data_IF_183942480153
#
_entry.id   IF_183942480153
#
_cell.length_a   1.000
_cell.length_b   1.000
_cell.length_c   1.000
_cell.angle_alpha   90.00
_cell.angle_beta   90.00
_cell.angle_gamma   90.00
#
_symmetry.space_group_name_H-M   'P 1'
#
loop_
_entity.id
_entity.type
_entity.pdbx_description
1 polymer ?
#
# COMPACT_ATOMS: atom_id res chain seq x y z
N UNK A 1 23.05 52.65 73.13
CA UNK A 1 23.42 51.02 72.88
C UNK A 1 22.94 51.33 71.34
N UNK A 2 24.32 50.74 70.30
CA UNK A 2 24.12 50.82 69.19
C UNK A 2 24.69 49.66 68.27
N UNK A 3 23.40 49.03 67.42
CA UNK A 3 23.65 48.08 66.62
C UNK A 3 24.79 48.45 65.38
N UNK A 4 26.05 47.85 65.31
CA UNK A 4 26.79 47.53 64.00
C UNK A 4 26.12 46.53 63.12
N UNK A 5 26.49 46.90 62.11
CA UNK A 5 26.23 46.87 60.67
C UNK A 5 26.80 46.50 60.36
N UNK A 6 27.64 45.34 59.99
CA UNK A 6 27.85 44.34 59.39
C UNK A 6 27.37 44.40 57.55
N UNK A 7 28.24 44.96 56.57
CA UNK A 7 28.28 45.14 54.87
C UNK A 7 28.75 43.40 54.63
N UNK A 8 27.99 42.50 54.25
CA UNK A 8 28.30 41.52 53.47
C UNK A 8 28.32 41.51 51.99
N UNK A 9 30.21 41.89 51.33
CA UNK A 9 29.96 41.90 49.86
C UNK A 9 30.08 40.74 48.94
N UNK A 10 29.18 40.41 48.73
CA UNK A 10 29.04 38.92 47.71
C UNK A 10 29.13 39.55 46.20
N UNK A 11 30.18 38.41 46.26
CA UNK A 11 31.32 38.41 45.05
C UNK A 11 30.40 37.55 44.15
N UNK A 12 29.83 37.70 42.86
CA UNK A 12 29.00 37.12 42.34
C UNK A 12 29.87 36.59 40.96
N UNK A 13 30.43 35.79 40.74
CA UNK A 13 31.42 34.73 40.60
C UNK A 13 30.25 34.25 38.66
N UNK A 14 30.09 34.98 37.82
CA UNK A 14 29.58 34.48 36.71
C UNK A 14 30.31 33.41 35.69
N UNK A 15 29.57 31.82 36.12
CA UNK A 15 30.28 30.83 35.53
C UNK A 15 29.47 31.15 34.11
N UNK A 16 30.10 31.68 32.96
CA UNK A 16 29.52 31.36 31.67
C UNK A 16 29.91 30.20 31.20
N UNK A 17 28.50 29.42 31.55
CA UNK A 17 28.42 27.76 30.71
C UNK A 17 28.27 27.96 29.36
N UNK A 18 29.43 28.30 28.26
CA UNK A 18 29.47 27.91 27.09
C UNK A 18 28.69 25.92 26.51
N UNK A 19 27.64 26.52 26.27
CA UNK A 19 26.95 25.30 25.91
C UNK A 19 27.06 24.91 24.21
N UNK A 20 28.30 24.11 24.34
CA UNK A 20 28.46 23.61 23.35
C UNK A 20 27.55 22.35 22.54
N UNK A 21 26.41 23.23 21.76
CA UNK A 21 25.64 22.27 20.93
C UNK A 21 26.34 21.52 20.58
N UNK A 22 27.26 20.24 20.50
CA UNK A 22 27.31 19.10 19.77
C UNK A 22 26.18 18.64 19.25
N UNK A 23 25.75 18.66 18.14
CA UNK A 23 24.64 18.47 17.50
C UNK A 23 25.08 16.82 17.00
N UNK A 24 24.27 15.91 18.50
CA UNK A 24 24.42 14.45 18.48
C UNK A 24 24.21 13.38 17.46
N UNK A 25 24.97 13.59 16.32
CA UNK A 25 24.79 12.30 15.33
C UNK A 25 24.41 10.92 16.10
N UNK A 26 23.15 10.92 16.56
CA UNK A 26 23.40 9.38 17.19
C UNK A 26 23.93 8.37 16.06
N UNK A 27 25.10 8.03 16.34
CA UNK A 27 25.75 6.50 16.11
C UNK A 27 25.07 5.83 16.29
N UNK A 28 23.97 5.05 16.06
CA UNK A 28 23.28 3.87 16.32
C UNK A 28 24.57 2.46 16.15
N UNK A 29 25.74 2.54 17.37
CA UNK A 29 26.04 1.67 16.82
C UNK A 29 25.28 0.02 17.13
N UNK A 30 25.56 -1.01 16.28
CA UNK A 30 25.22 -2.35 16.74
C UNK A 30 23.03 -2.40 16.12
N UNK A 31 22.90 -1.67 15.46
CA UNK A 31 21.41 -1.85 15.14
C UNK A 31 21.37 -3.23 13.82
N UNK A 32 20.79 -4.28 14.38
CA UNK A 32 20.42 -5.18 13.32
C UNK A 32 19.63 -4.89 12.23
N UNK A 33 20.05 -5.31 10.94
CA UNK A 33 18.89 -5.09 9.46
C UNK A 33 19.39 -6.32 9.09
N UNK A 34 18.65 -6.41 8.00
CA UNK A 34 18.45 -7.26 6.79
C UNK A 34 18.51 -7.13 5.06
N UNK A 35 18.99 -7.61 4.54
CA UNK A 35 19.24 -7.38 3.41
C UNK A 35 18.09 -7.36 2.52
N UNK A 36 17.46 -6.45 1.90
CA UNK A 36 15.93 -6.70 1.17
C UNK A 36 15.90 -7.21 -0.35
N UNK A 37 16.67 -6.49 -1.16
CA UNK A 37 17.00 -6.16 -2.58
C UNK A 37 17.53 -7.77 -2.92
N UNK A 38 17.65 -7.94 -4.02
CA UNK A 38 18.56 -9.69 -4.33
C UNK A 38 19.79 -9.25 -4.41
N UNK A 39 20.44 -8.57 -4.46
CA UNK A 39 21.86 -8.12 -4.39
C UNK A 39 22.08 -6.76 -3.85
N UNK A 40 23.04 -6.44 -2.84
CA UNK A 40 23.30 -5.20 -2.66
C UNK A 40 24.86 -5.20 -2.77
N UNK A 41 25.64 -4.34 -3.39
CA UNK A 41 26.60 -4.52 -2.99
C UNK A 41 27.21 -3.16 -1.79
N UNK A 42 28.20 -3.78 -1.77
CA UNK A 42 29.52 -3.05 -0.27
C UNK A 42 30.17 -2.51 -0.83
N UNK A 43 30.91 -1.23 -0.65
CA UNK A 43 31.70 -0.32 -1.14
C UNK A 43 32.81 -0.27 -0.07
N UNK A 44 34.02 -0.14 -0.24
CA UNK A 44 35.17 0.30 0.59
C UNK A 44 35.25 1.93 1.00
N UNK A 45 33.99 3.15 0.30
CA UNK A 45 34.15 3.96 0.60
C UNK A 45 32.27 4.81 0.55
N UNK A 46 32.08 5.78 0.53
CA UNK A 46 30.42 6.14 0.09
C UNK A 46 30.48 7.00 -1.24
N UNK A 47 31.50 7.14 -2.05
CA UNK A 47 31.51 7.13 -3.51
C UNK A 47 31.15 6.36 -4.32
N UNK A 48 30.03 6.63 -5.02
CA UNK A 48 29.67 6.15 -6.08
C UNK A 48 30.87 5.37 -7.01
N UNK A 49 31.59 6.21 -6.87
CA UNK A 49 33.00 5.53 -8.08
C UNK A 49 34.07 4.97 -7.78
N UNK A 50 34.12 4.25 -6.15
CA UNK A 50 35.10 3.45 -5.50
C UNK A 50 34.45 1.72 -5.95
N UNK A 51 35.54 0.97 -5.69
CA UNK A 51 35.40 -0.68 -5.71
C UNK A 51 34.12 -1.50 -4.77
N UNK A 52 33.90 -2.27 -4.80
CA UNK A 52 33.06 -3.43 -4.82
C UNK A 52 33.84 -4.21 -4.08
N UNK A 53 33.96 -4.36 -2.55
CA UNK A 53 34.53 -5.11 -1.83
C UNK A 53 33.83 -6.51 -1.41
N UNK A 54 32.45 -6.52 -1.98
CA UNK A 54 31.89 -7.58 -1.69
C UNK A 54 30.36 -7.13 -2.48
N UNK A 55 29.64 -8.81 -2.16
CA UNK A 55 27.57 -8.38 -2.53
C UNK A 55 27.35 -8.80 -0.83
N UNK A 56 26.44 -8.62 -1.19
CA UNK A 56 25.22 -9.35 -0.41
C UNK A 56 24.29 -9.82 -0.78
N UNK A 57 22.94 -11.24 -0.36
CA UNK A 57 22.21 -11.52 -0.86
C UNK A 57 20.97 -10.81 0.08
N UNK A 58 19.95 -10.99 -0.36
CA UNK A 58 18.57 -10.79 0.07
C UNK A 58 18.45 -11.88 1.53
N UNK A 59 17.87 -11.82 2.19
CA UNK A 59 18.07 -12.06 3.77
C UNK A 59 19.39 -12.13 4.57
N UNK A 60 20.15 -12.00 4.27
CA UNK A 60 21.16 -11.85 5.00
C UNK A 60 21.09 -10.66 6.12
N UNK A 61 21.53 -11.25 7.01
CA UNK A 61 21.72 -10.36 8.47
C UNK A 61 22.59 -9.71 8.53
N UNK A 62 23.02 -8.26 8.51
CA UNK A 62 24.10 -7.47 8.99
C UNK A 62 23.77 -6.72 10.34
N UNK A 63 25.10 -6.06 10.89
CA UNK A 63 24.95 -4.69 11.78
C UNK A 63 24.80 -3.43 11.36
N UNK A 64 24.49 -2.60 11.35
CA UNK A 64 24.52 -1.25 10.40
C UNK A 64 25.90 -0.62 11.70
N UNK A 65 26.99 -0.21 11.55
CA UNK A 65 27.77 0.40 12.42
C UNK A 65 28.08 1.89 12.34
N UNK A 66 27.22 2.74 10.73
CA UNK A 66 27.39 4.14 10.70
C UNK A 66 26.65 4.53 9.55
N UNK A 67 26.18 5.36 10.01
CA UNK A 67 25.24 6.14 8.75
C UNK A 67 26.03 7.63 8.17
N UNK A 68 25.78 7.89 7.08
CA UNK A 68 26.73 9.01 7.05
C UNK A 68 25.26 9.67 5.54
N UNK A 69 25.03 10.90 5.44
CA UNK A 69 24.37 11.61 4.56
C UNK A 69 25.59 12.72 3.71
N UNK A 70 25.36 12.23 2.53
CA UNK A 70 26.42 13.14 1.42
C UNK A 70 25.46 13.92 0.86
N UNK A 71 25.52 15.63 0.90
CA UNK A 71 24.22 16.02 -0.28
C UNK A 71 22.79 14.75 -0.02
N UNK A 72 22.35 14.85 -1.15
CA UNK A 72 21.54 13.90 -1.93
C UNK A 72 21.47 12.33 -1.56
N UNK A 73 22.82 12.23 -0.69
CA UNK A 73 22.60 10.22 -0.79
C UNK A 73 23.44 10.28 0.47
N UNK A 74 22.39 9.16 0.90
CA UNK A 74 22.56 8.34 2.11
C UNK A 74 23.21 7.10 1.86
N UNK A 75 23.95 6.72 2.65
CA UNK A 75 24.91 5.51 2.87
C UNK A 75 25.17 5.07 4.37
N UNK A 76 24.69 3.44 4.41
CA UNK A 76 25.16 3.05 5.60
C UNK A 76 26.31 1.88 5.49
N UNK A 77 27.65 2.18 6.81
CA UNK A 77 28.48 1.14 6.81
C UNK A 77 27.84 -0.18 7.53
N UNK A 78 28.04 -1.10 7.29
CA UNK A 78 27.53 -2.20 7.89
C UNK A 78 28.67 -3.52 7.93
N UNK A 79 28.47 -4.35 8.46
CA UNK A 79 29.50 -5.68 9.19
C UNK A 79 28.46 -6.70 9.18
N UNK A 80 28.59 -7.31 7.61
CA UNK A 80 27.96 -8.66 7.07
C UNK A 80 28.69 -9.72 7.78
N UNK A 81 27.95 -11.14 7.00
CA UNK A 81 28.85 -12.12 7.37
C UNK A 81 30.43 -12.39 6.82
N UNK A 82 30.67 -13.28 7.11
CA UNK A 82 32.20 -13.68 7.29
C UNK A 82 33.16 -12.34 7.31
N UNK A 83 32.44 -11.24 8.10
CA UNK A 83 33.73 -10.18 8.46
C UNK A 83 33.79 -9.13 7.29
N UNK A 84 32.53 -9.17 5.92
CA UNK A 84 32.43 -8.13 5.24
C UNK A 84 31.99 -6.65 5.78
N UNK A 85 32.86 -5.95 5.42
CA UNK A 85 32.78 -4.18 6.07
C UNK A 85 32.87 -3.51 5.34
N UNK A 86 31.83 -2.74 4.99
CA UNK A 86 32.01 -1.61 4.06
C UNK A 86 30.11 -1.02 4.06
N UNK A 87 30.25 -0.01 2.79
CA UNK A 87 29.03 0.90 2.22
C UNK A 87 28.16 0.91 1.43
N UNK A 88 27.23 0.45 1.81
CA UNK A 88 26.02 0.39 1.38
C UNK A 88 24.54 0.94 1.14
N UNK A 89 23.53 1.28 0.02
CA UNK A 89 22.65 2.09 0.30
C UNK A 89 21.77 1.51 1.22
N UNK A 90 21.08 2.75 2.28
CA UNK A 90 20.04 2.30 2.86
C UNK A 90 18.87 1.67 2.31
N UNK A 91 18.50 2.06 1.30
CA UNK A 91 17.31 1.11 0.36
C UNK A 91 17.25 -0.24 0.27
N UNK A 92 18.79 -1.13 0.10
CA UNK A 92 18.90 -2.07 0.65
C UNK A 92 18.60 -2.72 1.58
N UNK A 93 18.72 -1.88 2.61
CA UNK A 93 18.49 -2.51 4.11
C UNK A 93 16.94 -2.79 4.63
N UNK A 94 16.76 -3.32 6.15
CA UNK A 94 15.19 -3.17 6.27
C UNK A 94 16.14 -3.47 7.73
N UNK A 95 15.82 -2.50 8.84
CA UNK A 95 15.79 -2.76 10.57
C UNK A 95 15.10 -3.83 11.03
N UNK A 96 15.26 -4.74 11.71
CA UNK A 96 15.15 -5.33 12.71
C UNK A 96 13.63 -4.46 13.13
N UNK A 97 13.56 -3.47 13.78
CA UNK A 97 12.26 -2.98 14.37
C UNK A 97 11.49 -2.92 12.90
N UNK A 98 11.93 -2.44 12.20
CA UNK A 98 11.31 -2.46 10.65
C UNK A 98 10.44 -3.42 9.94
N UNK A 99 10.91 -4.56 10.07
CA UNK A 99 10.60 -6.02 10.01
C UNK A 99 9.78 -6.52 10.44
N UNK A 100 9.55 -6.09 11.70
CA UNK A 100 8.99 -6.44 13.00
C UNK A 100 7.42 -5.51 12.34
N UNK A 101 7.54 -4.47 12.46
CA UNK A 101 6.29 -3.62 11.94
C UNK A 101 5.75 -4.33 10.89
N UNK A 102 7.09 -4.81 9.76
CA UNK A 102 5.99 -5.16 8.37
C UNK A 102 5.29 -6.35 8.79
N UNK A 103 6.24 -7.69 9.83
CA UNK A 103 5.40 -9.19 10.16
C UNK A 103 4.12 -8.85 11.10
N UNK A 104 4.08 -7.81 11.78
CA UNK A 104 2.80 -7.10 12.39
C UNK A 104 2.30 -6.68 12.02
N UNK A 105 1.52 -6.60 10.45
CA UNK A 105 0.78 -6.03 9.73
C UNK A 105 0.29 -6.95 8.96
N UNK A 106 1.57 -7.98 8.65
CA UNK A 106 1.09 -9.47 8.28
C UNK A 106 0.34 -10.06 8.22
N UNK A 107 0.44 -10.25 9.80
CA UNK A 107 -0.58 -11.14 11.00
C UNK A 107 -1.51 -10.19 10.63
N UNK A 108 -2.36 -8.97 10.68
CA UNK A 108 -3.26 -8.23 10.72
C UNK A 108 -4.11 -8.99 9.40
N UNK A 109 -3.12 -8.79 8.33
CA UNK A 109 -4.17 -9.07 7.00
C UNK A 109 -4.32 -10.47 6.85
N UNK A 110 -3.46 -11.69 7.80
CA UNK A 110 -3.71 -13.03 7.58
C UNK A 110 -4.83 -13.51 6.82
N UNK A 111 -5.17 -14.36 6.12
CA UNK A 111 -6.51 -14.94 5.49
C UNK A 111 -7.14 -14.09 4.86
N UNK A 112 -6.90 -12.69 4.91
CA UNK A 112 -7.89 -11.38 3.86
C UNK A 112 -7.34 -12.28 2.34
N UNK A 113 -8.37 -11.76 1.52
CA UNK A 113 -8.10 -12.26 0.65
C UNK A 113 -7.33 -11.32 -0.33
N UNK A 114 -6.68 -11.51 -1.52
CA UNK A 114 -6.24 -9.78 -2.51
C UNK A 114 -7.43 -9.58 -3.02
N UNK A 115 -7.74 -7.87 -3.02
CA UNK A 115 -8.81 -7.40 -3.30
C UNK A 115 -8.57 -6.86 -4.73
N UNK A 116 -7.47 -6.66 -5.21
CA UNK A 116 -6.62 -6.46 -6.42
C UNK A 116 -4.95 -6.83 -6.35
N UNK A 117 -4.32 -6.74 -7.75
CA UNK A 117 -2.97 -6.47 -7.39
C UNK A 117 -2.73 -4.79 -7.94
N UNK A 118 -1.44 -4.76 -7.47
CA UNK A 118 -0.91 -3.48 -8.18
C UNK A 118 0.86 -3.55 -8.11
N UNK A 119 1.18 -2.38 -9.12
CA UNK A 119 2.67 -2.11 -9.39
C UNK A 119 2.82 -1.00 -8.78
N UNK A 120 3.90 -0.58 -8.47
CA UNK A 120 4.51 1.17 -8.60
C UNK A 120 5.59 1.50 -10.09
N UNK A 121 5.29 2.25 -10.66
CA UNK A 121 6.09 2.43 -11.79
C UNK A 121 7.16 2.99 -11.51
N UNK A 122 7.50 3.79 -10.13
CA UNK A 122 8.83 4.38 -9.63
C UNK A 122 8.88 3.79 -8.31
N UNK A 123 9.86 4.05 -7.64
CA UNK A 123 10.34 3.77 -6.14
C UNK A 123 9.24 4.53 -5.20
N UNK A 124 8.80 3.54 -4.60
CA UNK A 124 7.65 3.77 -3.27
C UNK A 124 8.04 3.43 -1.94
N UNK A 125 7.58 4.77 -1.17
CA UNK A 125 7.89 4.38 0.55
C UNK A 125 6.77 3.38 1.06
N UNK A 126 7.32 2.05 1.57
CA UNK A 126 6.18 1.68 2.06
C UNK A 126 6.13 1.79 3.49
N UNK A 127 5.19 1.50 4.66
CA UNK A 127 4.80 2.84 5.65
C UNK A 127 4.57 1.80 6.76
N UNK A 128 4.32 1.58 8.22
CA UNK A 128 3.70 1.26 8.85
C UNK A 128 2.01 1.50 9.25
N UNK A 129 2.18 3.25 8.27
CA UNK A 129 0.79 3.88 8.97
C UNK A 129 0.02 4.61 7.62
N UNK A 130 -0.93 4.80 7.56
CA UNK A 130 -1.22 5.34 5.95
C UNK A 130 -1.17 7.21 5.97
N UNK A 131 -0.36 7.33 6.59
CA UNK A 131 0.71 8.80 6.42
C UNK A 131 1.92 9.08 5.99
N UNK A 132 1.91 10.34 5.53
CA UNK A 132 3.13 10.65 4.97
C UNK A 132 3.74 12.19 4.75
N UNK A 133 2.97 12.64 6.79
CA UNK A 133 3.21 13.83 6.89
C UNK A 133 4.73 13.60 7.76
N UNK A 134 5.32 12.54 7.51
CA UNK A 134 6.54 12.18 8.18
C UNK A 134 7.12 10.96 7.31
N UNK A 135 8.29 10.67 7.41
CA UNK A 135 9.31 9.69 6.77
C UNK A 135 9.82 8.79 8.50
N UNK A 136 9.60 9.35 9.61
CA UNK A 136 9.18 8.07 10.75
C UNK A 136 8.27 6.96 10.92
N UNK A 137 7.57 6.76 10.09
CA UNK A 137 6.73 5.70 9.33
C UNK A 137 6.98 5.03 8.31
N UNK A 138 8.12 5.00 8.11
CA UNK A 138 9.00 4.41 6.59
C UNK A 138 9.09 3.11 6.88
N UNK A 139 8.55 2.18 6.23
CA UNK A 139 9.55 0.86 6.74
C UNK A 139 10.64 0.54 5.99
N UNK A 140 10.30 0.46 4.51
CA UNK A 140 11.30 0.98 3.63
C UNK A 140 11.37 1.07 2.47
N UNK A 141 11.94 1.72 1.66
CA UNK A 141 11.71 2.02 0.30
C UNK A 141 12.26 0.79 -0.84
N UNK A 142 11.13 0.81 -1.85
CA UNK A 142 11.06 -0.50 -2.63
C UNK A 142 11.47 -0.01 -4.14
N UNK A 143 11.92 -0.66 -4.53
CA UNK A 143 12.14 -0.06 -6.28
C UNK A 143 11.10 0.12 -6.97
N UNK A 144 11.12 0.54 -8.49
CA UNK A 144 9.95 0.38 -8.97
C UNK A 144 9.69 -1.24 -9.76
N UNK A 145 8.61 -1.67 -10.09
CA UNK A 145 8.24 -3.19 -10.32
C UNK A 145 7.88 -3.85 -9.18
N UNK A 146 7.89 -3.44 -8.02
CA UNK A 146 7.29 -4.11 -7.11
C UNK A 146 5.99 -4.02 -7.36
N UNK A 147 5.44 -5.65 -7.09
CA UNK A 147 4.08 -6.35 -6.96
C UNK A 147 3.58 -6.37 -5.27
N UNK A 148 2.11 -6.43 -5.48
CA UNK A 148 1.33 -6.01 -4.07
C UNK A 148 0.34 -6.36 -4.63
N UNK A 149 -0.40 -7.17 -3.39
CA UNK A 149 -1.64 -7.20 -3.30
C UNK A 149 -2.52 -6.25 -2.04
N UNK A 150 -3.67 -5.73 -2.88
CA UNK A 150 -4.21 -5.11 -2.03
C UNK A 150 -5.30 -5.83 -0.94
N UNK A 151 -5.06 -5.61 -0.19
CA UNK A 151 -5.73 -6.28 1.16
C UNK A 151 -6.87 -5.30 1.62
N UNK A 152 -6.97 -4.21 2.03
CA UNK A 152 -7.70 -3.21 2.03
C UNK A 152 -7.28 -2.03 1.76
N UNK A 153 -8.80 -0.98 1.54
CA UNK A 153 -8.20 0.50 0.78
C UNK A 153 -8.79 1.57 2.57
N UNK A 154 -8.13 2.72 3.08
CA UNK A 154 -8.27 3.34 3.46
C UNK A 154 -7.89 4.94 2.78
N UNK A 155 -9.28 6.07 2.94
CA UNK A 155 -8.86 7.32 2.97
C UNK A 155 -8.52 7.98 4.04
N UNK A 156 -7.50 8.90 3.74
CA UNK A 156 -7.41 9.97 4.45
C UNK A 156 -7.52 11.74 4.03
N UNK A 157 -8.36 12.54 4.79
CA UNK A 157 -8.37 13.91 4.50
C UNK A 157 -6.40 14.20 3.48
N UNK A 158 -6.56 14.66 2.72
CA UNK A 158 -5.64 15.22 1.61
C UNK A 158 -4.83 16.21 3.42
N UNK A 159 -4.01 16.39 3.98
CA UNK A 159 -2.77 17.80 4.43
C UNK A 159 -2.75 18.11 3.36
N UNK A 160 -3.51 19.76 4.07
CA UNK A 160 -3.62 20.77 3.09
C UNK A 160 -2.24 21.54 3.94
N UNK A 161 -1.18 21.71 3.29
CA UNK A 161 0.05 22.30 3.80
C UNK A 161 0.08 23.72 3.99
N UNK A 162 -0.34 24.12 5.44
CA UNK A 162 -0.64 25.80 5.46
C UNK A 162 -0.15 26.94 5.12
N UNK A 163 1.53 26.50 4.42
CA UNK A 163 2.12 27.11 3.46
C UNK A 163 1.92 27.45 2.50
N UNK A 164 1.05 26.53 1.48
CA UNK A 164 0.69 26.72 0.98
C UNK A 164 -0.34 27.38 0.25
N UNK A 165 0.32 29.13 -0.47
CA UNK A 165 -0.39 30.31 -0.86
C UNK A 165 -1.23 29.50 -2.23
N UNK A 166 -2.78 29.78 -1.42
CA UNK A 166 -3.87 29.88 -2.67
C UNK A 166 -3.26 30.28 -3.76
N UNK A 167 -3.07 29.47 -5.14
CA UNK A 167 -2.86 29.49 -6.36
C UNK A 167 -4.00 30.26 -6.59
N UNK A 168 -4.09 31.12 -6.94
CA UNK A 168 -4.51 32.19 -8.22
C UNK A 168 -5.43 31.50 -9.09
N UNK A 169 -6.65 31.03 -9.27
CA UNK A 169 -6.90 30.43 -10.34
C UNK A 169 -6.96 31.57 -11.47
N UNK A 170 -6.39 31.20 -12.10
CA UNK A 170 -5.93 31.35 -13.80
C UNK A 170 -7.09 30.80 -14.24
N UNK A 171 -8.44 31.52 -14.71
CA UNK A 171 -9.61 30.89 -15.86
C UNK A 171 -9.18 30.52 -16.82
N UNK A 172 -8.44 30.62 -17.10
CA UNK A 172 -8.34 30.09 -18.66
C UNK A 172 -6.99 28.59 -18.91
N UNK A 173 -8.00 27.40 -18.65
CA UNK A 173 -6.92 26.35 -19.37
C UNK A 173 -7.61 25.01 -18.46
N UNK A 174 -8.60 24.92 -17.49
CA UNK A 174 -8.54 23.71 -16.93
C UNK A 174 -10.02 23.38 -16.84
N UNK A 175 -10.93 23.32 -18.23
CA UNK A 175 -12.30 23.37 -18.02
C UNK A 175 -12.24 21.45 -18.13
N UNK A 176 -11.31 20.64 -18.36
CA UNK A 176 -11.32 19.51 -18.26
C UNK A 176 -10.51 18.53 -17.29
N UNK A 177 -9.94 18.98 -16.17
CA UNK A 177 -9.68 18.44 -14.92
C UNK A 177 -10.77 18.25 -14.07
N UNK A 178 -10.77 16.92 -13.86
CA UNK A 178 -11.81 16.33 -12.57
C UNK A 178 -11.59 17.08 -11.45
N UNK A 179 -12.52 17.31 -10.57
CA UNK A 179 -12.23 18.00 -9.29
C UNK A 179 -11.64 17.22 -8.22
N UNK A 180 -10.47 18.09 -8.04
CA UNK A 180 -9.14 17.15 -7.42
C UNK A 180 -10.41 16.40 -6.27
N UNK A 181 -10.79 15.18 -5.25
CA UNK A 181 -10.49 14.32 -4.23
C UNK A 181 -10.12 15.07 -3.00
N UNK A 182 -10.16 15.94 -2.45
CA UNK A 182 -9.86 16.32 -0.52
C UNK A 182 -9.50 15.36 -0.10
N UNK A 183 -9.67 14.04 -0.76
CA UNK A 183 -8.68 12.90 0.22
C UNK A 183 -7.46 12.25 -0.47
N UNK A 184 -6.80 11.51 0.52
CA UNK A 184 -5.92 10.38 -0.39
C UNK A 184 -6.01 8.67 0.11
N UNK A 185 -6.03 8.02 -1.28
CA UNK A 185 -6.13 6.94 -0.70
C UNK A 185 -5.25 5.84 -0.69
N UNK A 186 -4.94 5.33 0.56
CA UNK A 186 -4.39 4.56 0.92
C UNK A 186 -4.46 2.74 0.54
N UNK A 187 -3.46 1.83 -0.04
CA UNK A 187 -3.55 0.63 0.69
C UNK A 187 -3.01 -0.12 0.83
N UNK A 188 -3.62 -1.10 2.34
CA UNK A 188 -3.00 -2.05 3.40
C UNK A 188 -2.63 -3.10 2.26
N UNK A 189 -1.12 -3.52 1.88
CA UNK A 189 -0.79 -4.41 0.71
C UNK A 189 -0.15 -5.74 1.77
N UNK A 190 -0.24 -6.52 1.14
CA UNK A 190 1.13 -7.55 0.70
C UNK A 190 2.00 -7.59 -0.25
N UNK A 191 3.32 -7.46 0.02
CA UNK A 191 4.57 -7.32 -0.78
C UNK A 191 4.97 -8.75 -1.67
N UNK A 192 4.25 -8.72 -2.94
CA UNK A 192 4.76 -10.12 -3.65
C UNK A 192 6.44 -10.67 -3.39
N UNK A 193 6.99 -11.78 -2.95
CA UNK A 193 8.18 -11.94 -3.11
C UNK A 193 9.21 -11.54 -2.34
N UNK A 194 8.65 -10.72 -1.07
CA UNK A 194 9.58 -10.17 -0.34
C UNK A 194 9.11 -10.85 1.11
N UNK A 195 9.85 -11.68 1.94
CA UNK A 195 9.16 -12.69 3.39
C UNK A 195 9.95 -11.51 4.29
N UNK A 196 10.40 -10.95 3.80
CA UNK A 196 11.62 -9.97 4.84
C UNK A 196 10.60 -8.99 5.30
N UNK A 197 10.03 -8.43 4.52
CA UNK A 197 9.19 -7.50 4.73
C UNK A 197 7.76 -7.63 4.19
N UNK A 198 7.08 -8.33 4.60
CA UNK A 198 5.68 -9.38 3.96
C UNK A 198 4.66 -7.47 3.97
N UNK A 199 4.58 -6.99 4.48
CA UNK A 199 3.36 -6.11 4.72
C UNK A 199 3.74 -4.39 5.18
N UNK A 200 2.43 -3.86 4.32
CA UNK A 200 2.48 -2.65 4.92
C UNK A 200 1.51 -1.70 4.79
N UNK A 201 1.58 -0.14 4.30
CA UNK A 201 1.23 0.85 3.32
C UNK A 201 1.67 1.63 2.23
N UNK A 202 0.78 1.56 1.07
CA UNK A 202 1.44 2.35 -0.05
C UNK A 202 0.31 3.58 -0.09
N UNK A 203 0.89 4.41 -0.69
CA UNK A 203 0.04 5.74 -1.64
C UNK A 203 -0.68 5.37 -2.61
N UNK A 204 -2.09 5.27 -2.68
CA UNK A 204 -2.47 4.80 -3.97
C UNK A 204 -1.88 5.83 -5.34
N UNK A 205 -1.87 7.06 -4.77
CA UNK A 205 -1.35 7.67 -6.04
C UNK A 205 0.01 7.16 -6.67
N UNK A 206 1.09 5.98 -6.00
CA UNK A 206 2.22 5.80 -6.32
C UNK A 206 2.07 4.28 -7.13
N UNK A 207 0.80 3.98 -7.22
CA UNK A 207 0.62 2.42 -7.73
C UNK A 207 -0.38 2.73 -8.52
N UNK A 208 -0.28 1.79 -9.78
CA UNK A 208 -1.11 1.09 -10.92
C UNK A 208 -1.98 0.16 -10.42
N UNK A 209 -3.44 -0.22 -10.68
CA UNK A 209 -3.59 -2.04 -10.69
C UNK A 209 -3.64 -2.57 -11.76
N UNK A 210 -3.02 -3.60 -11.53
CA UNK A 210 -2.62 -4.63 -12.50
C UNK A 210 -4.15 -5.53 -12.75
N UNK A 211 -5.15 -4.57 -13.40
CA UNK A 211 -6.31 -5.06 -13.91
C UNK A 211 -6.15 -6.35 -15.14
N UNK A 212 -6.71 -7.47 -15.11
CA UNK A 212 -6.69 -8.27 -15.88
C UNK A 212 -7.20 -8.02 -16.71
N UNK A 213 -6.38 -8.58 -18.18
CA UNK A 213 -6.76 -7.59 -19.29
C UNK A 213 -8.32 -8.37 -20.32
N UNK A 214 -8.62 -9.60 -20.19
CA UNK A 214 -9.67 -10.12 -20.13
C UNK A 214 -11.43 -9.13 -19.47
N UNK A 215 -10.89 -8.41 -17.98
CA UNK A 215 -11.86 -7.38 -17.81
C UNK A 215 -11.78 -6.17 -17.52
N UNK A 216 -10.72 -5.72 -18.36
CA UNK A 216 -10.11 -4.04 -18.40
C UNK A 216 -11.70 -3.42 -19.35
N UNK A 217 -11.85 -4.19 -20.36
CA UNK A 217 -13.51 -3.68 -21.30
C UNK A 217 -14.70 -3.02 -20.36
N UNK A 218 -14.69 -4.21 -18.98
CA UNK A 218 -15.71 -3.76 -18.27
C UNK A 218 -15.49 -2.14 -17.45
N UNK A 219 -14.64 -1.64 -17.43
CA UNK A 219 -14.24 -0.13 -17.28
C UNK A 219 -14.83 0.65 -17.97
N UNK A 220 -15.46 1.80 -17.38
CA UNK A 220 -16.43 2.91 -18.48
C UNK A 220 -15.88 4.24 -18.04
N UNK A 221 -16.12 5.08 -18.82
CA UNK A 221 -15.60 6.41 -19.32
C UNK A 221 -15.59 7.10 -17.72
N UNK A 222 -16.64 7.02 -16.77
CA UNK A 222 -16.34 7.28 -15.64
C UNK A 222 -16.72 6.33 -14.11
N UNK A 223 -15.68 5.01 -14.58
CA UNK A 223 -15.95 4.21 -13.12
C UNK A 223 -14.83 3.12 -13.63
N UNK A 224 -13.93 3.43 -12.53
CA UNK A 224 -12.78 2.74 -12.44
C UNK A 224 -13.09 1.11 -11.85
N UNK A 225 -12.49 0.54 -12.37
CA UNK A 225 -12.18 -0.78 -11.72
C UNK A 225 -11.18 -0.62 -10.72
N UNK A 226 -11.68 -0.96 -9.24
CA UNK A 226 -10.52 -0.48 -7.71
C UNK A 226 -10.02 -2.11 -7.58
N UNK A 227 -11.46 -3.62 -7.65
CA UNK A 227 -11.19 -4.39 -6.89
C UNK A 227 -11.72 -5.48 -7.99
N UNK A 228 -11.17 -6.88 -7.78
CA UNK A 228 -12.07 -7.71 -8.58
C UNK A 228 -11.56 -9.28 -7.41
N UNK A 229 -12.31 -10.28 -7.93
CA UNK A 229 -11.89 -11.58 -7.30
C UNK A 229 -12.70 -12.76 -8.27
N UNK A 230 -11.80 -13.70 -8.76
CA UNK A 230 -12.34 -14.84 -9.28
C UNK A 230 -13.22 -15.93 -8.57
N UNK A 231 -14.09 -15.98 -9.22
CA UNK A 231 -15.76 -16.61 -8.61
C UNK A 231 -15.35 -18.21 -8.88
N UNK A 232 -14.76 -18.98 -9.94
CA UNK A 232 -14.31 -20.33 -10.06
C UNK A 232 -13.41 -20.17 -11.92
N UNK A 233 -12.90 -21.41 -12.33
CA UNK A 233 -12.33 -21.41 -13.57
C UNK A 233 -13.38 -22.34 -14.32
N UNK A 234 -13.48 -22.17 -15.90
CA UNK A 234 -14.19 -22.61 -16.84
C UNK A 234 -13.09 -23.43 -17.70
N UNK A 235 -13.04 -24.21 -18.48
CA UNK A 235 -12.14 -24.79 -19.50
C UNK A 235 -12.83 -24.13 -20.90
N UNK A 236 -11.98 -23.37 -22.14
CA UNK A 236 -12.30 -23.35 -23.57
C UNK A 236 -12.31 -24.49 -23.94
N UNK A 237 -12.77 -24.01 -25.49
CA UNK A 237 -12.83 -25.41 -26.27
C UNK A 237 -11.35 -25.85 -26.71
N UNK A 238 -10.66 -24.83 -25.98
CA UNK A 238 -8.90 -25.45 -26.36
C UNK A 238 -8.25 -26.39 -25.11
N UNK A 239 -9.42 -25.84 -23.91
CA UNK A 239 -8.91 -26.55 -22.36
C UNK A 239 -8.11 -25.75 -22.06
N UNK A 240 -8.04 -24.30 -22.41
CA UNK A 240 -7.28 -23.17 -21.24
C UNK A 240 -8.18 -22.48 -20.41
N UNK A 241 -7.69 -22.51 -19.32
CA UNK A 241 -8.51 -21.61 -18.17
C UNK A 241 -8.96 -20.90 -18.32
N UNK A 242 -10.07 -20.25 -17.99
CA UNK A 242 -10.76 -19.01 -17.69
C UNK A 242 -11.63 -19.10 -16.56
N UNK A 243 -11.88 -17.60 -16.28
CA UNK A 243 -12.13 -17.21 -15.26
C UNK A 243 -13.69 -16.74 -15.04
N UNK A 244 -14.22 -16.80 -14.20
CA UNK A 244 -15.50 -16.22 -13.93
C UNK A 244 -15.15 -14.83 -13.01
N UNK A 245 -15.89 -13.93 -13.00
CA UNK A 245 -15.19 -12.80 -11.82
C UNK A 245 -16.91 -12.12 -10.90
N UNK A 246 -16.26 -11.25 -9.92
CA UNK A 246 -17.04 -10.49 -9.61
C UNK A 246 -15.62 -9.02 -9.85
N UNK A 247 -16.35 -7.61 -9.94
CA UNK A 247 -15.51 -6.98 -10.28
C UNK A 247 -16.28 -5.95 -9.32
N UNK A 248 -15.07 -4.64 -8.71
CA UNK A 248 -15.74 -4.00 -7.74
C UNK A 248 -15.28 -2.38 -8.84
N UNK A 249 -16.61 -1.41 -8.92
CA UNK A 249 -16.14 -0.42 -9.52
C UNK A 249 -16.29 0.62 -8.46
N UNK A 250 -15.70 2.05 -9.11
CA UNK A 250 -15.54 3.21 -8.29
C UNK A 250 -16.46 4.24 -9.55
N UNK A 251 -17.19 5.10 -8.92
CA UNK A 251 -17.58 6.40 -10.15
C UNK A 251 -16.02 7.65 -9.66
N UNK A 252 -15.49 8.14 -10.70
CA UNK A 252 -14.62 8.88 -10.62
C UNK A 252 -14.90 10.23 -11.46
N UNK A 253 -15.14 11.25 -10.74
CA UNK A 253 -14.78 12.06 -9.24
C UNK A 253 -15.93 10.81 -8.55
N UNK A 254 -15.41 10.76 -7.31
CA UNK A 254 -16.44 9.84 -6.68
C UNK A 254 -17.17 11.07 -5.53
N UNK A 255 -18.56 10.88 -5.05
CA UNK A 255 -19.29 11.95 -4.64
C UNK A 255 -19.33 11.55 -3.11
N UNK A 256 -18.84 9.88 -2.95
CA UNK A 256 -19.28 9.19 -1.58
C UNK A 256 -17.78 8.70 -1.46
N UNK A 257 -16.60 9.31 -0.88
CA UNK A 257 -15.21 9.53 -0.17
C UNK A 257 -15.48 8.04 0.94
N UNK A 258 -16.88 7.46 1.35
CA UNK A 258 -16.99 7.15 2.48
C UNK A 258 -17.02 5.77 1.85
N UNK A 259 -17.24 5.09 0.60
CA UNK A 259 -17.50 3.83 0.17
C UNK A 259 -15.93 3.40 -0.64
N UNK A 260 -15.84 2.47 -0.93
CA UNK A 260 -14.95 1.51 -1.34
C UNK A 260 -15.00 1.22 -3.17
N UNK A 261 -15.98 1.18 -2.84
CA UNK A 261 -17.01 0.56 -4.44
C UNK A 261 -18.29 1.24 -4.66
N UNK A 262 -18.58 1.47 -5.64
CA UNK A 262 -20.34 2.02 -5.67
C UNK A 262 -21.39 1.28 -6.94
N UNK A 263 -20.10 0.29 -7.21
CA UNK A 263 -20.78 -0.87 -8.16
C UNK A 263 -20.75 -2.15 -8.46
N UNK A 264 -21.15 -3.07 -8.02
CA UNK A 264 -20.83 -4.69 -7.99
C UNK A 264 -21.09 -5.22 -9.52
N UNK A 265 -20.41 -5.95 -10.44
CA UNK A 265 -20.56 -6.96 -11.85
C UNK A 265 -20.45 -7.80 -11.24
N UNK A 266 -21.36 -9.25 -11.50
CA UNK A 266 -20.35 -10.74 -11.81
C UNK A 266 -20.75 -10.59 -12.76
N UNK A 267 -19.77 -11.41 -13.69
CA UNK A 267 -20.02 -12.19 -15.20
C UNK A 267 -19.33 -13.23 -14.68
N UNK A 268 -19.79 -13.82 -16.32
CA UNK A 268 -19.36 -15.13 -16.35
C UNK A 268 -18.90 -15.62 -17.23
N UNK A 269 -17.64 -16.74 -17.81
CA UNK A 269 -17.20 -16.74 -19.39
C UNK A 269 -17.96 -17.80 -19.68
N UNK A 270 -18.20 -17.44 -21.28
CA UNK A 270 -18.97 -18.37 -21.90
C UNK A 270 -17.77 -19.09 -22.84
N UNK A 271 -17.87 -20.21 -22.37
CA UNK A 271 -17.00 -21.19 -23.11
C UNK A 271 -17.52 -21.73 -24.31
N UNK A 272 -19.04 -21.54 -24.66
CA UNK A 272 -19.31 -21.86 -25.93
C UNK A 272 -19.29 -20.91 -27.39
N UNK A 273 -19.22 -19.68 -27.09
CA UNK A 273 -19.00 -18.99 -27.48
C UNK A 273 -17.88 -17.98 -28.06
N UNK A 274 -17.63 -18.30 -29.25
CA UNK A 274 -15.97 -18.21 -30.41
C UNK A 274 -15.85 -16.44 -29.98
N UNK A 275 -17.08 -15.33 -29.92
CA UNK A 275 -17.49 -14.33 -30.23
C UNK A 275 -17.23 -13.19 -29.02
N UNK A 276 -17.92 -13.69 -28.11
CA UNK A 276 -18.17 -13.34 -26.99
C UNK A 276 -17.61 -14.02 -25.41
N UNK A 277 -16.81 -13.39 -25.01
CA UNK A 277 -15.70 -14.66 -23.76
C UNK A 277 -16.40 -14.26 -22.70
N UNK A 278 -17.19 -12.89 -21.95
CA UNK A 278 -18.00 -12.70 -20.86
C UNK A 278 -19.30 -12.50 -21.25
N UNK A 279 -20.17 -12.49 -20.50
CA UNK A 279 -21.25 -12.28 -20.08
C UNK A 279 -21.49 -11.85 -18.70
N UNK A 280 -22.82 -10.65 -18.67
CA UNK A 280 -23.45 -10.24 -17.22
C UNK A 280 -24.09 -11.31 -16.07
N UNK A 281 -23.82 -11.68 -15.51
CA UNK A 281 -24.50 -12.12 -14.89
C UNK A 281 -25.85 -11.37 -13.55
N UNK A 282 -25.09 -10.65 -12.81
CA UNK A 282 -25.43 -9.85 -12.38
C UNK A 282 -24.73 -8.05 -12.34
N UNK A 283 -25.75 -7.27 -12.06
CA UNK A 283 -25.06 -5.68 -12.12
C UNK A 283 -25.51 -4.83 -10.81
N UNK A 284 -25.03 -4.53 -9.52
CA UNK A 284 -25.96 -3.73 -8.44
C UNK A 284 -25.24 -2.73 -8.12
N UNK A 285 -25.87 -1.50 -7.88
CA UNK A 285 -25.43 -0.35 -7.15
C UNK A 285 -25.55 -0.66 -5.76
N UNK A 286 -23.92 -0.25 -4.89
CA UNK A 286 -23.71 -0.15 -3.74
C UNK A 286 -22.94 0.89 -3.14
N UNK A 287 -22.74 0.99 -1.82
CA UNK A 287 -22.05 1.71 -1.33
C UNK A 287 -21.07 0.34 -0.23
N UNK A 288 -19.97 -0.16 -1.19
CA UNK A 288 -19.23 -1.30 -0.67
C UNK A 288 -18.17 -1.24 -0.30
N UNK A 289 -17.70 -2.07 0.86
CA UNK A 289 -16.42 -1.52 1.87
C UNK A 289 -15.62 -3.17 1.35
N UNK A 290 -14.56 -2.09 1.90
CA UNK A 290 -13.58 -3.68 1.08
C UNK A 290 -13.10 -4.02 2.89
N UNK A 291 -12.69 -5.43 2.80
CA UNK A 291 -11.85 -6.21 2.51
C UNK A 291 -13.76 -7.25 1.96
N UNK A 292 -13.52 -7.80 0.59
CA UNK A 292 -14.73 -8.89 0.28
C UNK A 292 -13.55 -10.02 0.53
N UNK A 293 -14.58 -10.73 1.56
CA UNK A 293 -14.47 -12.31 1.55
C UNK A 293 -15.04 -12.80 0.54
N UNK A 294 -13.82 -14.21 0.24
CA UNK A 294 -14.59 -15.01 -0.59
C UNK A 294 -14.25 -16.34 -0.54
N UNK A 295 -15.26 -17.44 -0.66
CA UNK A 295 -14.95 -18.78 -0.34
C UNK A 295 -15.31 -19.46 -1.90
N UNK A 296 -14.30 -20.92 -2.14
CA UNK A 296 -14.54 -21.03 -3.25
C UNK A 296 -14.70 -22.69 -2.94
N UNK A 297 -16.21 -23.12 -3.04
CA UNK A 297 -16.44 -24.84 -2.69
C UNK A 297 -17.51 -25.15 -3.97
N UNK A 298 -15.89 -26.38 -4.05
CA UNK A 298 -16.50 -26.70 -5.95
C UNK A 298 -16.79 -25.57 -6.67
N UNK A 299 -18.52 -26.03 -7.09
CA UNK A 299 -19.01 -25.24 -8.05
C UNK A 299 -19.46 -23.83 -7.75
N UNK A 300 -19.69 -23.77 -6.16
CA UNK A 300 -20.00 -22.69 -5.44
C UNK A 300 -19.56 -21.98 -4.96
N UNK A 301 -19.47 -20.07 -5.57
CA UNK A 301 -18.57 -19.44 -4.39
C UNK A 301 -19.65 -18.39 -3.78
N UNK A 302 -18.92 -18.22 -2.78
CA UNK A 302 -20.10 -17.58 -1.97
C UNK A 302 -18.63 -16.07 -1.49
N UNK A 303 -19.28 -14.86 -1.32
CA UNK A 303 -18.40 -13.54 -1.28
C UNK A 303 -19.30 -12.85 -0.41
N UNK A 304 -18.88 -11.92 0.95
CA UNK A 304 -19.33 -11.06 1.73
C UNK A 304 -18.63 -9.77 1.81
N UNK A 305 -19.07 -9.04 2.27
CA UNK A 305 -18.43 -7.70 2.75
C UNK A 305 -19.42 -6.66 3.23
N UNK A 306 -19.32 -5.37 3.95
CA UNK A 306 -20.00 -4.62 4.60
C UNK A 306 -20.20 -4.17 3.48
N UNK A 307 -21.53 -2.87 3.50
CA UNK A 307 -22.10 -1.94 2.42
C UNK A 307 -22.77 -1.08 3.58
N UNK A 308 -22.95 0.13 3.17
CA UNK A 308 -23.12 1.12 3.92
C UNK A 308 -24.44 1.67 3.66
N UNK A 309 -25.62 1.63 4.25
CA UNK A 309 -26.92 2.42 3.73
C UNK A 309 -26.86 3.82 3.77
N UNK A 310 -28.22 4.51 3.46
CA UNK A 310 -28.31 5.93 3.61
C UNK A 310 -28.08 6.31 4.50
N UNK A 311 -27.79 5.65 5.75
CA UNK A 311 -27.74 6.54 7.18
C UNK A 311 -26.17 6.11 7.48
N UNK A 312 -25.23 5.39 6.67
CA UNK A 312 -23.81 5.32 6.47
C UNK A 312 -23.64 4.32 7.60
N UNK A 313 -24.97 3.35 7.99
CA UNK A 313 -24.68 2.30 8.98
C UNK A 313 -24.24 1.17 8.30
N UNK A 314 -22.92 0.37 9.20
CA UNK A 314 -22.47 -1.18 7.95
C UNK A 314 -23.72 -2.12 8.05
N UNK A 315 -23.90 -2.60 7.01
CA UNK A 315 -24.64 -3.96 6.82
C UNK A 315 -23.79 -4.98 6.08
N UNK A 316 -23.82 -6.45 6.63
CA UNK A 316 -22.70 -7.33 5.89
C UNK A 316 -23.87 -8.08 4.99
N UNK A 317 -23.03 -7.98 3.19
CA UNK A 317 -23.94 -8.44 2.33
C UNK A 317 -23.26 -9.16 1.71
N UNK A 318 -24.66 -10.84 1.70
CA UNK A 318 -23.19 -11.94 0.91
C UNK A 318 -24.20 -12.17 -0.19
N UNK A 319 -23.48 -12.96 -1.60
CA UNK A 319 -23.95 -13.30 -2.48
C UNK A 319 -23.52 -14.76 -2.47
N UNK A 320 -24.29 -15.72 -3.02
CA UNK A 320 -23.58 -17.05 -3.66
C UNK A 320 -23.99 -16.88 -5.16
N UNK A 321 -22.75 -17.59 -5.24
CA UNK A 321 -23.12 -17.91 -7.15
C UNK A 321 -22.81 -19.35 -7.32
N UNK A 322 -23.48 -19.92 -8.05
CA UNK A 322 -23.28 -21.34 -8.61
C UNK A 322 -22.84 -21.48 -9.96
N UNK A 323 -21.87 -22.13 -9.85
CA UNK A 323 -21.49 -22.58 -11.45
C UNK A 323 -22.47 -23.72 -11.59
N UNK A 324 -23.47 -23.44 -12.92
CA UNK A 324 -24.26 -24.45 -13.08
C UNK A 324 -24.00 -25.42 -14.34
N UNK A 325 -24.29 -26.41 -14.40
CA UNK A 325 -24.43 -27.37 -16.41
C UNK A 325 -23.94 -26.17 -17.43
N UNK A 326 -22.63 -26.41 -18.61
CA UNK A 326 -21.89 -25.90 -19.43
C UNK A 326 -21.48 -24.48 -18.70
N UNK A 327 -21.16 -24.60 -17.35
CA UNK A 327 -20.49 -23.42 -16.90
C UNK A 327 -21.28 -22.15 -16.80
N UNK A 328 -22.28 -21.75 -16.98
CA UNK A 328 -23.13 -20.59 -16.84
C UNK A 328 -23.26 -20.11 -15.27
N UNK A 329 -23.66 -18.96 -15.08
CA UNK A 329 -23.25 -19.07 -13.31
C UNK A 329 -25.19 -18.31 -13.14
N UNK A 330 -24.72 -18.47 -12.21
CA UNK A 330 -26.25 -18.45 -11.29
C UNK A 330 -26.16 -17.54 -10.20
N UNK A 331 -26.24 -16.18 -9.75
CA UNK A 331 -26.10 -15.49 -8.42
C UNK A 331 -27.55 -15.19 -7.79
N UNK A 332 -26.81 -15.42 -6.58
CA UNK A 332 -28.11 -15.22 -5.61
C UNK A 332 -27.99 -14.12 -4.67
N UNK A 333 -28.84 -13.29 -4.10
CA UNK A 333 -28.52 -12.38 -2.70
C UNK A 333 -29.98 -12.31 -2.07
N UNK A 334 -29.87 -12.99 -0.73
CA UNK A 334 -30.52 -13.12 0.03
C UNK A 334 -31.18 -11.75 0.13
N UNK A 335 -32.67 -11.29 -0.03
CA UNK A 335 -33.68 -10.33 0.10
C UNK A 335 -33.13 -9.49 -1.39
N UNK A 336 -33.09 -9.89 -2.13
CA UNK A 336 -33.25 -9.55 -3.58
C UNK A 336 -34.72 -9.79 -4.38
N UNK A 337 -35.56 -8.67 -4.57
CA UNK A 337 -36.59 -9.42 -4.93
C UNK A 337 -36.50 -9.50 -6.70
N UNK A 338 -36.59 -10.53 -7.16
CA UNK A 338 -37.16 -11.05 -8.48
C UNK A 338 -36.85 -9.58 -9.68
N UNK A 339 -37.35 -8.56 -9.87
CA UNK A 339 -37.25 -7.41 -10.44
C UNK A 339 -35.90 -6.65 -10.36
N UNK A 340 -34.78 -6.98 -10.07
CA UNK A 340 -33.75 -6.45 -9.77
C UNK A 340 -32.59 -7.10 -11.11
N UNK A 341 -33.27 -7.86 -11.71
CA UNK A 341 -32.35 -8.73 -12.55
C UNK A 341 -32.66 -8.49 -14.04
N UNK A 342 -32.93 -7.10 -14.19
CA UNK A 342 -32.89 -6.98 -15.84
C UNK A 342 -32.18 -5.27 -15.96
#
# INVERSE_FOLDING_TARGET
>A
MALKKRKFSCLILALVWVIGTAACRGTIIGETAFVISEKADVRNSTSKANNSVGGLKRGDQVTIIERSIQGESASVKIKGPDGLEGWTSPTNLATQSNVDKAKEIAGQIAGISAQAECRNGKSVKLRSTPDRSSDANVIVQLPAGALFEITARETKPKMVDPAAKPVAKTETAEANKAPESNYEVWYKVRVKDNEIVPAGYVYGGSVDLEVPQEIQHFAQEKKRIVGWQRLGTVKDSKGLDNYHYVIFQKTVPSADEKSDFDYLHIIGFDAKNRSVSYYNVLREEMRGLFPVKTNLEGSTATFSFEALDASNNKKNIVYTVQTLEKGHLKAERPGLSANARR
#
